data_IF_632523703272
#
_entry.id   IF_632523703272
#
_cell.length_a   1.000
_cell.length_b   1.000
_cell.length_c   1.000
_cell.angle_alpha   90.00
_cell.angle_beta   90.00
_cell.angle_gamma   90.00
#
_symmetry.space_group_name_H-M   'P 1'
#
loop_
_entity.id
_entity.type
_entity.pdbx_description
1 polymer ?
#
# COMPACT_ATOMS: atom_id res chain seq x y z
N UNK A 1 15.82 -7.34 -1.89
CA UNK A 1 16.38 -6.23 -2.52
C UNK A 1 17.22 -6.51 -3.35
N UNK A 2 16.97 -5.38 -4.40
CA UNK A 2 17.72 -5.25 -5.79
C UNK A 2 19.02 -4.81 -5.05
N UNK A 3 20.68 -5.26 -6.02
CA UNK A 3 21.58 -4.97 -5.30
C UNK A 3 22.29 -3.53 -5.62
N UNK A 4 21.35 -3.21 -6.78
CA UNK A 4 21.92 -1.02 -7.21
C UNK A 4 20.97 -0.37 -5.92
N UNK A 5 19.93 -1.41 -5.27
CA UNK A 5 19.90 -0.44 -3.88
C UNK A 5 20.36 -0.71 -3.03
N UNK A 6 20.97 -1.88 -2.79
CA UNK A 6 22.24 -1.63 -1.58
C UNK A 6 23.28 -1.00 -1.89
N UNK A 7 24.04 -1.11 -2.68
CA UNK A 7 25.08 -0.36 -3.60
C UNK A 7 24.22 1.14 -3.38
N UNK A 8 23.50 1.92 -3.61
CA UNK A 8 23.35 3.04 -3.43
C UNK A 8 23.71 3.70 -2.13
N UNK A 9 22.95 2.88 -1.30
CA UNK A 9 22.72 3.31 0.43
C UNK A 9 24.50 3.15 1.24
N UNK A 10 24.93 1.85 0.53
CA UNK A 10 26.77 1.91 0.71
C UNK A 10 27.34 3.24 0.29
N UNK A 11 27.09 3.42 -1.16
CA UNK A 11 28.18 4.76 -1.85
C UNK A 11 27.67 5.80 -1.12
N UNK A 12 26.60 6.29 -0.83
CA UNK A 12 26.10 7.87 -0.12
C UNK A 12 26.49 7.44 1.40
N UNK A 13 26.50 6.32 1.75
CA UNK A 13 27.29 6.30 3.42
C UNK A 13 28.74 6.64 4.00
N UNK A 14 29.08 6.25 2.70
CA UNK A 14 30.81 5.68 2.44
C UNK A 14 31.64 7.07 1.80
N UNK A 15 30.79 7.89 1.29
CA UNK A 15 31.45 9.30 0.08
C UNK A 15 30.74 10.38 -0.06
N UNK A 16 29.30 10.70 0.56
CA UNK A 16 28.75 11.42 0.49
C UNK A 16 27.77 11.65 1.87
N UNK A 17 28.18 11.13 2.60
CA UNK A 17 27.50 11.17 4.08
C UNK A 17 27.39 12.55 5.17
N UNK A 18 26.66 13.38 5.07
CA UNK A 18 26.81 14.93 5.41
C UNK A 18 25.12 15.29 5.37
N UNK A 19 25.27 16.47 6.58
CA UNK A 19 23.93 17.69 6.40
C UNK A 19 24.03 18.26 5.14
N UNK A 20 22.72 18.39 5.25
CA UNK A 20 22.15 19.76 4.20
C UNK A 20 22.74 20.77 4.57
N UNK A 21 22.37 21.69 2.79
CA UNK A 21 21.96 22.98 3.31
C UNK A 21 23.58 24.07 3.72
N UNK A 22 24.75 23.33 3.27
CA UNK A 22 26.00 24.18 3.72
C UNK A 22 26.71 24.20 2.63
N UNK A 23 27.77 24.79 2.49
CA UNK A 23 28.15 25.46 1.40
C UNK A 23 29.66 24.76 1.13
N UNK A 24 29.67 23.68 1.56
CA UNK A 24 30.79 22.31 1.43
C UNK A 24 30.23 21.30 0.49
N UNK A 25 31.12 21.00 -0.63
CA UNK A 25 30.85 19.77 -1.03
C UNK A 25 30.10 18.79 -0.87
N UNK A 26 30.69 18.20 0.42
CA UNK A 26 29.37 16.81 0.57
C UNK A 26 27.95 17.12 1.13
N UNK A 27 28.01 18.30 1.49
CA UNK A 27 26.37 19.06 1.88
C UNK A 27 25.81 19.26 0.01
N UNK A 28 26.18 19.60 -0.26
CA UNK A 28 25.87 20.22 -1.52
C UNK A 28 25.44 18.64 -2.30
N UNK A 29 26.25 17.78 -2.35
CA UNK A 29 26.23 16.01 -2.92
C UNK A 29 24.87 15.68 -2.20
N UNK A 30 24.70 16.56 -1.08
CA UNK A 30 23.51 15.64 -0.32
C UNK A 30 22.33 16.18 -1.20
N UNK A 31 22.56 17.49 -1.19
CA UNK A 31 21.32 18.32 -1.67
C UNK A 31 20.50 17.37 -3.27
N UNK A 32 21.34 17.73 -3.69
CA UNK A 32 21.85 17.41 -5.53
C UNK A 32 21.17 15.83 -5.34
N UNK A 33 21.53 14.84 -4.60
CA UNK A 33 20.80 13.59 -3.87
C UNK A 33 19.77 13.82 -3.57
N UNK A 34 19.32 14.31 -2.80
CA UNK A 34 17.68 14.24 -2.05
C UNK A 34 16.44 15.09 -3.25
N UNK A 35 17.07 16.25 -3.92
CA UNK A 35 16.17 16.92 -5.12
C UNK A 35 16.24 15.54 -6.54
N UNK A 36 17.57 14.56 -6.72
CA UNK A 36 17.51 13.67 -7.76
C UNK A 36 16.33 12.50 -7.28
N UNK A 37 16.28 11.95 -5.67
CA UNK A 37 15.41 11.12 -5.34
C UNK A 37 13.84 11.51 -5.38
N UNK A 38 13.58 13.28 -5.23
CA UNK A 38 12.37 13.72 -5.33
C UNK A 38 11.95 13.51 -6.64
N UNK A 39 12.82 13.96 -7.98
CA UNK A 39 12.74 14.00 -9.42
C UNK A 39 12.05 12.11 -9.64
N UNK A 40 12.73 11.62 -9.02
CA UNK A 40 12.31 10.08 -9.21
C UNK A 40 11.34 9.68 -8.84
N UNK A 41 10.99 9.88 -7.05
CA UNK A 41 9.42 9.59 -6.91
C UNK A 41 8.26 10.67 -7.46
N UNK A 42 8.54 11.52 -8.21
CA UNK A 42 7.90 12.43 -8.90
C UNK A 42 7.16 11.22 -10.41
N UNK A 43 8.56 11.03 -10.86
CA UNK A 43 8.27 10.54 -11.96
C UNK A 43 7.68 8.91 -11.95
N UNK A 44 8.11 7.90 -10.35
CA UNK A 44 7.16 7.21 -10.32
C UNK A 44 5.09 7.44 -9.91
N UNK A 45 5.02 8.66 -9.40
CA UNK A 45 4.08 8.98 -8.95
C UNK A 45 3.36 9.66 -9.68
N UNK A 46 3.25 10.18 -10.89
CA UNK A 46 2.95 10.92 -12.10
C UNK A 46 3.05 12.81 -11.05
N UNK A 47 3.70 13.19 -10.35
CA UNK A 47 3.68 14.33 -9.62
C UNK A 47 4.76 15.34 -10.42
N UNK A 48 4.88 16.86 -9.01
CA UNK A 48 6.48 17.28 -9.69
C UNK A 48 7.05 16.96 -8.29
N UNK A 49 7.98 17.14 -8.57
CA UNK A 49 9.04 17.36 -7.33
C UNK A 49 8.49 17.78 -6.27
N UNK A 50 7.88 18.96 -6.49
CA UNK A 50 7.65 20.16 -5.14
C UNK A 50 6.15 19.42 -4.50
N UNK A 51 5.43 18.52 -5.19
CA UNK A 51 4.50 18.10 -4.57
C UNK A 51 4.99 16.38 -3.64
N UNK A 52 5.93 16.02 -3.49
CA UNK A 52 6.74 14.86 -2.87
C UNK A 52 7.30 14.85 -1.45
N UNK A 53 6.68 14.43 -0.57
CA UNK A 53 7.73 14.56 0.63
C UNK A 53 7.79 13.12 0.81
N UNK A 54 9.69 13.10 2.10
CA UNK A 54 9.43 11.92 2.43
C UNK A 54 9.18 11.86 4.19
N UNK A 55 9.22 10.58 4.11
CA UNK A 55 9.30 10.26 5.96
C UNK A 55 9.68 8.81 6.86
N UNK A 56 9.33 8.68 7.78
CA UNK A 56 9.90 6.80 7.75
C UNK A 56 9.37 6.09 7.12
N UNK A 57 7.63 6.57 7.45
CA UNK A 57 6.94 5.46 6.13
C UNK A 57 5.25 5.86 6.39
N UNK A 58 4.85 4.90 5.38
CA UNK A 58 3.58 5.63 5.22
C UNK A 58 2.39 6.40 6.22
N UNK A 59 2.93 5.24 7.57
CA UNK A 59 1.96 5.02 8.56
C UNK A 59 2.36 6.35 9.54
N UNK A 60 3.63 6.99 9.65
CA UNK A 60 3.99 7.73 10.33
C UNK A 60 3.31 8.90 9.65
N UNK A 61 3.42 9.29 8.12
CA UNK A 61 3.72 10.31 7.47
C UNK A 61 1.67 10.28 7.08
N UNK A 62 0.96 9.81 7.42
CA UNK A 62 -0.40 9.72 7.69
C UNK A 62 -0.62 9.85 9.39
N UNK A 63 -0.26 10.05 9.80
CA UNK A 63 -0.40 10.49 11.36
C UNK A 63 -0.13 11.99 11.63
N UNK A 64 1.32 12.21 10.82
CA UNK A 64 1.62 13.59 10.78
C UNK A 64 0.44 14.49 9.84
N UNK A 65 0.34 14.23 8.75
CA UNK A 65 -0.75 14.96 8.22
C UNK A 65 -2.35 14.83 8.61
N UNK A 66 -2.51 14.07 9.12
CA UNK A 66 -4.16 13.61 9.93
C UNK A 66 -4.20 15.00 11.07
N UNK A 67 -2.48 15.07 11.86
CA UNK A 67 -2.84 15.97 12.86
C UNK A 67 -2.58 17.26 12.14
N UNK A 68 -2.07 17.78 11.72
CA UNK A 68 -2.25 18.87 10.34
C UNK A 68 -3.30 19.42 10.14
N UNK A 69 -4.36 18.22 9.01
CA UNK A 69 -5.67 18.67 8.40
C UNK A 69 -6.22 19.16 9.56
N UNK A 70 -6.65 17.87 10.50
CA UNK A 70 -7.25 18.01 12.19
C UNK A 70 -7.24 19.38 13.08
N UNK A 71 -6.30 20.57 13.14
CA UNK A 71 -6.23 21.70 13.62
C UNK A 71 -7.31 22.19 13.88
N UNK A 72 -8.18 22.58 12.64
CA UNK A 72 -9.32 23.11 12.17
C UNK A 72 -10.87 22.09 12.22
N UNK A 73 -10.73 20.89 12.37
CA UNK A 73 -11.35 20.08 12.86
C UNK A 73 -12.04 19.72 14.27
N UNK A 74 -13.11 19.51 14.69
CA UNK A 74 -13.62 19.18 15.85
C UNK A 74 -15.59 18.51 15.55
N UNK A 75 -16.18 18.14 16.71
CA UNK A 75 -17.32 17.93 17.02
C UNK A 75 -18.62 18.63 15.77
N UNK A 76 -18.95 17.14 14.86
CA UNK A 76 -19.70 17.73 13.46
C UNK A 76 -18.77 17.19 12.41
N UNK A 77 -18.21 17.79 12.57
CA UNK A 77 -17.06 17.12 11.82
C UNK A 77 -16.96 15.67 11.31
N UNK A 78 -17.19 14.86 10.29
CA UNK A 78 -16.97 13.54 9.51
C UNK A 78 -15.49 12.78 8.89
N UNK A 79 -15.22 11.85 9.27
CA UNK A 79 -13.79 11.43 8.27
C UNK A 79 -14.81 9.69 7.81
N UNK A 80 -14.67 9.69 6.33
CA UNK A 80 -15.05 8.36 6.17
C UNK A 80 -13.80 7.53 5.85
N UNK A 81 -13.69 6.01 6.02
CA UNK A 81 -12.47 5.27 6.01
C UNK A 81 -13.82 3.52 5.41
N UNK A 82 -12.45 2.75 5.08
CA UNK A 82 -13.46 1.92 4.42
C UNK A 82 -12.96 0.30 5.11
N UNK A 83 -13.54 -0.49 5.26
CA UNK A 83 -13.56 -2.06 5.88
C UNK A 83 -12.35 -2.70 4.78
N UNK A 84 -12.10 -2.16 3.84
CA UNK A 84 -11.03 -3.21 2.69
C UNK A 84 -9.66 -2.41 3.01
N UNK A 85 -9.78 -1.29 4.13
CA UNK A 85 -8.41 -0.96 4.36
C UNK A 85 -7.59 -1.08 5.23
N UNK A 86 -6.45 -0.85 5.25
CA UNK A 86 -5.07 -1.37 5.96
C UNK A 86 -5.43 -0.41 7.27
N UNK A 87 -5.25 -0.98 8.53
CA UNK A 87 -5.16 0.00 9.95
C UNK A 87 -4.02 1.25 9.66
N UNK A 88 -3.30 1.22 9.41
CA UNK A 88 -2.41 2.71 8.96
C UNK A 88 -3.62 3.36 8.56
N UNK A 89 -4.06 3.34 7.41
CA UNK A 89 -5.19 4.21 6.50
C UNK A 89 -7.00 4.55 7.65
N UNK A 90 -6.77 3.92 9.14
CA UNK A 90 -7.77 4.20 9.59
C UNK A 90 -7.64 4.38 11.10
N UNK A 91 -6.67 4.19 11.75
CA UNK A 91 -5.62 4.50 13.08
C UNK A 91 -5.44 5.91 13.35
N UNK A 92 -4.85 6.74 12.20
CA UNK A 92 -4.63 8.09 12.07
C UNK A 92 -5.54 9.26 12.46
N UNK A 93 -7.12 8.61 11.74
CA UNK A 93 -8.46 9.53 11.89
C UNK A 93 -8.74 9.06 12.50
N UNK A 94 -8.89 7.62 13.15
CA UNK A 94 -9.77 7.48 14.40
C UNK A 94 -8.76 8.45 15.92
N UNK A 95 -7.75 8.52 15.77
CA UNK A 95 -6.86 9.57 16.92
C UNK A 95 -7.86 10.73 16.28
N UNK A 96 -7.93 11.37 15.37
CA UNK A 96 -9.10 12.67 15.46
C UNK A 96 -10.23 12.59 16.31
N UNK A 97 -10.86 11.90 16.09
CA UNK A 97 -12.38 11.32 17.08
C UNK A 97 -12.06 11.36 18.39
N UNK A 98 -10.78 10.67 19.00
CA UNK A 98 -10.60 10.61 20.75
C UNK A 98 -9.80 12.24 20.48
N UNK A 99 -8.84 12.93 20.14
CA UNK A 99 -8.23 14.14 20.47
C UNK A 99 -9.06 15.11 19.95
N UNK A 100 -10.08 15.27 18.99
CA UNK A 100 -10.57 16.97 18.36
C UNK A 100 -12.82 16.14 18.55
N UNK A 101 -13.04 14.78 18.45
CA UNK A 101 -14.57 14.98 18.43
C UNK A 101 -14.93 14.61 17.26
N UNK A 102 -14.15 14.07 16.63
CA UNK A 102 -13.79 14.23 14.67
C UNK A 102 -14.84 13.16 14.81
N UNK A 103 -16.08 12.41 14.12
CA UNK A 103 -16.78 11.54 13.54
C UNK A 103 -15.83 10.44 12.70
N UNK A 104 -16.08 9.10 12.76
CA UNK A 104 -14.97 8.03 11.44
C UNK A 104 -16.30 7.48 11.25
N UNK A 105 -16.57 7.50 9.75
CA UNK A 105 -17.69 6.72 9.45
C UNK A 105 -16.48 5.58 8.92
N UNK A 106 -17.38 4.16 8.90
CA UNK A 106 -16.48 2.67 7.90
C UNK A 106 -17.49 3.06 6.88
N UNK A 107 -17.29 2.70 5.53
CA UNK A 107 -18.19 1.86 4.45
C UNK A 107 -17.76 0.89 4.70
N UNK A 108 -18.71 -0.37 4.55
CA UNK A 108 -18.54 -1.74 4.37
C UNK A 108 -18.18 -2.21 3.16
N UNK A 109 -17.77 -3.20 2.85
CA UNK A 109 -17.46 -4.13 2.14
C UNK A 109 -18.69 -4.88 1.59
N UNK A 110 -18.27 -5.65 0.36
CA UNK A 110 -19.74 -6.81 0.40
C UNK A 110 -18.88 -7.90 0.33
N UNK A 111 -19.20 -9.25 1.22
CA UNK A 111 -18.54 -10.37 1.62
C UNK A 111 -18.67 -11.34 0.74
N UNK A 112 -19.61 -11.21 -0.02
CA UNK A 112 -19.56 -12.10 -1.49
C UNK A 112 -18.70 -11.97 -2.29
N UNK A 113 -18.17 -10.43 -2.74
CA UNK A 113 -17.20 -10.03 -3.37
C UNK A 113 -16.17 -9.52 -3.46
N UNK A 114 -16.04 -9.23 -1.71
CA UNK A 114 -15.02 -8.52 -1.57
C UNK A 114 -14.41 -7.38 -1.64
N UNK A 115 -15.82 -6.52 -2.35
CA UNK A 115 -15.27 -5.38 -3.55
C UNK A 115 -15.99 -4.60 -2.21
N UNK A 116 -16.19 -2.72 -1.97
CA UNK A 116 -16.33 -2.11 -1.88
C UNK A 116 -17.46 -1.61 -1.99
N UNK A 117 -18.25 -1.51 -0.93
CA UNK A 117 -19.69 -0.82 -1.40
C UNK A 117 -20.23 0.62 -1.50
N UNK A 118 -19.99 0.39 -2.72
CA UNK A 118 -19.98 2.13 -3.58
C UNK A 118 -21.59 2.84 -3.49
N UNK A 119 -22.71 2.11 -3.14
CA UNK A 119 -23.89 2.68 -2.71
C UNK A 119 -23.21 3.07 -1.24
N UNK A 120 -22.82 2.61 -0.21
CA UNK A 120 -22.61 2.55 0.56
C UNK A 120 -21.44 4.19 0.93
N UNK A 121 -20.66 4.07 -0.08
CA UNK A 121 -19.60 5.13 -0.19
C UNK A 121 -20.57 6.34 -0.74
N UNK A 122 -21.02 6.33 -1.42
CA UNK A 122 -21.92 7.26 -2.44
C UNK A 122 -23.18 8.01 -1.54
N UNK A 123 -23.59 7.12 -0.29
CA UNK A 123 -24.67 7.88 0.52
C UNK A 123 -23.18 8.77 1.74
N UNK A 124 -22.23 8.18 1.80
CA UNK A 124 -21.45 8.62 3.11
C UNK A 124 -20.85 10.05 2.40
N UNK A 125 -20.38 10.07 1.17
CA UNK A 125 -20.00 11.39 0.96
C UNK A 125 -20.76 12.22 0.42
N UNK A 126 -22.58 12.40 0.37
CA UNK A 126 -23.39 12.85 0.15
C UNK A 126 -23.52 13.66 1.51
N UNK A 127 -23.19 13.26 2.45
CA UNK A 127 -22.94 14.04 3.90
C UNK A 127 -21.69 14.97 3.76
N UNK A 128 -20.84 15.13 2.98
CA UNK A 128 -19.87 16.37 2.53
C UNK A 128 -18.78 16.06 4.13
N UNK A 129 -18.57 14.79 4.22
CA UNK A 129 -17.24 14.32 4.89
C UNK A 129 -16.16 15.34 5.20
N UNK A 130 -15.23 15.75 5.97
CA UNK A 130 -13.99 16.74 5.44
C UNK A 130 -12.99 16.05 4.74
N UNK A 131 -13.33 14.48 4.75
CA UNK A 131 -12.12 13.53 3.92
C UNK A 131 -12.30 12.13 3.60
N UNK A 132 -12.43 11.96 3.21
CA UNK A 132 -12.30 10.44 2.37
C UNK A 132 -10.86 9.64 2.41
N UNK A 133 -10.74 8.62 3.32
CA UNK A 133 -9.34 8.14 3.11
C UNK A 133 -9.97 6.10 3.01
N UNK A 134 -8.81 6.13 1.45
CA UNK A 134 -9.34 5.24 1.34
C UNK A 134 -7.82 4.25 0.52
N UNK A 135 -7.80 3.21 0.35
CA UNK A 135 -6.99 2.20 -0.38
C UNK A 135 -7.11 1.67 -1.63
N UNK A 136 -6.45 2.24 -2.46
CA UNK A 136 -6.17 1.89 -3.57
C UNK A 136 -5.95 0.19 -4.08
N UNK A 137 -5.71 -0.71 -3.08
CA UNK A 137 -5.61 -2.08 -3.04
C UNK A 137 -5.60 -2.30 -1.61
N UNK A 138 -6.95 -3.47 -1.47
CA UNK A 138 -6.64 -4.27 -0.03
C UNK A 138 -5.31 -5.46 -0.17
N UNK A 139 -4.56 -5.10 0.97
CA UNK A 139 -3.93 -5.96 1.36
C UNK A 139 -3.70 -7.39 1.80
N UNK A 140 -5.19 -7.48 2.18
CA UNK A 140 -5.37 -9.01 2.97
C UNK A 140 -6.34 -9.51 1.35
N UNK A 141 -7.02 -8.97 0.54
CA UNK A 141 -7.89 -9.73 -0.58
C UNK A 141 -7.34 -9.44 -1.84
N UNK A 142 -6.72 -8.43 -2.03
CA UNK A 142 -5.82 -8.13 -2.96
C UNK A 142 -6.67 -7.00 -4.15
N UNK A 143 -8.01 -7.08 -3.54
CA UNK A 143 -9.05 -6.10 -4.41
C UNK A 143 -8.49 -5.00 -4.63
N UNK A 144 -8.60 -4.20 -6.01
CA UNK A 144 -8.25 -3.11 -6.21
C UNK A 144 -9.10 -1.84 -6.51
N UNK A 145 -9.42 -0.81 -5.45
CA UNK A 145 -10.55 0.18 -5.69
C UNK A 145 -10.07 1.38 -6.28
N UNK A 146 -11.26 1.75 -7.80
CA UNK A 146 -11.56 2.63 -8.10
C UNK A 146 -11.30 4.17 -7.70
N UNK A 147 -9.77 4.02 -7.03
CA UNK A 147 -9.89 5.50 -6.52
C UNK A 147 -10.14 6.99 -7.34
N UNK A 148 -9.89 6.52 -8.48
CA UNK A 148 -10.19 7.95 -9.32
C UNK A 148 -11.77 7.65 -9.72
N UNK A 149 -12.60 7.12 -9.29
CA UNK A 149 -14.06 7.10 -9.42
C UNK A 149 -14.54 7.90 -8.14
N UNK A 150 -13.45 6.98 -6.97
CA UNK A 150 -13.92 7.93 -5.23
C UNK A 150 -13.27 9.01 -5.39
N UNK A 151 -12.55 9.45 -5.70
CA UNK A 151 -11.58 11.22 -5.83
C UNK A 151 -12.46 11.83 -6.51
N UNK A 152 -12.77 11.66 -7.79
CA UNK A 152 -14.11 12.27 -8.48
C UNK A 152 -15.12 12.43 -7.24
N UNK A 153 -16.15 11.38 -7.25
CA UNK A 153 -17.06 11.72 -6.42
C UNK A 153 -16.91 12.46 -4.84
N UNK A 154 -15.94 12.39 -4.19
CA UNK A 154 -14.99 13.67 -3.09
C UNK A 154 -15.25 14.73 -3.32
N UNK A 155 -14.54 15.10 -4.12
CA UNK A 155 -14.50 15.97 -5.00
C UNK A 155 -15.78 17.15 -5.07
N UNK A 156 -16.55 16.42 -6.03
CA UNK A 156 -17.79 16.95 -6.06
C UNK A 156 -18.71 17.41 -5.10
N UNK A 157 -18.39 16.81 -3.83
CA UNK A 157 -18.88 16.32 -2.49
C UNK A 157 -18.52 17.78 -1.79
N UNK A 158 -17.24 18.30 -2.15
CA UNK A 158 -16.07 19.15 -1.39
C UNK A 158 -15.50 18.23 -0.24
N UNK A 159 -15.32 16.89 -0.78
CA UNK A 159 -14.42 16.39 0.13
C UNK A 159 -12.95 15.89 0.11
N UNK A 160 -11.98 15.91 0.84
CA UNK A 160 -10.70 15.75 0.42
C UNK A 160 -10.34 14.62 0.10
N UNK A 161 -9.96 14.08 -0.41
CA UNK A 161 -8.96 12.47 -0.73
C UNK A 161 -8.08 12.36 0.04
N UNK A 162 -7.48 11.07 0.84
CA UNK A 162 -6.03 10.72 0.82
C UNK A 162 -6.19 9.30 0.51
N UNK A 163 -5.41 9.29 -0.41
CA UNK A 163 -5.21 7.57 -1.08
C UNK A 163 -3.90 6.70 0.23
N UNK A 164 -4.53 5.89 -0.02
CA UNK A 164 -3.34 4.42 0.65
C UNK A 164 -3.23 3.76 -0.88
N UNK A 165 -1.39 3.94 -1.45
CA UNK A 165 -1.21 3.26 -2.34
C UNK A 165 -0.03 1.80 -2.00
N UNK A 166 0.23 2.01 -0.47
CA UNK A 166 1.21 1.02 -0.29
C UNK A 166 1.13 -0.30 -0.70
N UNK A 167 0.04 -0.87 -1.28
CA UNK A 167 -0.54 -2.45 -1.48
C UNK A 167 -0.45 -2.49 -2.98
N UNK A 168 -0.91 -0.63 -3.25
CA UNK A 168 -1.16 -0.66 -4.92
C UNK A 168 0.23 -0.74 -6.03
N UNK A 169 1.14 0.62 -5.25
CA UNK A 169 2.30 0.91 -5.83
C UNK A 169 3.13 -0.24 -6.70
N UNK A 170 3.58 -1.05 -5.89
CA UNK A 170 4.50 -2.64 -6.09
C UNK A 170 4.48 -2.91 -7.89
N UNK A 171 2.57 -3.06 -7.61
CA UNK A 171 2.06 -3.91 -8.49
C UNK A 171 1.48 -3.29 -9.89
N UNK A 172 1.14 -1.68 -9.94
CA UNK A 172 0.30 -1.09 -10.80
C UNK A 172 1.23 -0.09 -10.45
N UNK A 173 0.98 1.04 -11.76
CA UNK A 173 1.69 2.64 -11.87
C UNK A 173 1.02 3.38 -11.08
N UNK A 174 1.04 4.29 -10.65
CA UNK A 174 0.79 5.19 -9.91
C UNK A 174 0.36 6.09 -10.54
N UNK A 175 -0.99 7.01 -10.52
CA UNK A 175 -0.57 8.25 -11.63
C UNK A 175 -1.79 9.35 -10.76
N UNK A 176 -0.87 10.21 -9.80
CA UNK A 176 -1.90 11.30 -9.11
C UNK A 176 -2.82 11.59 -9.83
N UNK A 177 -2.30 12.27 -11.18
CA UNK A 177 -3.13 13.08 -11.82
C UNK A 177 -4.08 12.37 -12.70
N UNK A 178 -4.25 11.32 -12.43
CA UNK A 178 -5.66 10.44 -13.11
C UNK A 178 -6.49 9.68 -12.30
N UNK A 179 -5.83 9.34 -10.86
CA UNK A 179 -6.23 9.50 -9.89
C UNK A 179 -7.12 10.68 -8.98
N UNK A 180 -6.37 11.47 -9.24
CA UNK A 180 -7.26 13.18 -8.73
C UNK A 180 -7.12 13.08 -7.42
N UNK A 181 -6.22 12.64 -6.31
CA UNK A 181 -6.75 12.92 -4.87
C UNK A 181 -6.22 13.92 -4.75
N UNK A 182 -6.17 15.11 -3.35
CA UNK A 182 -5.60 15.40 -2.49
C UNK A 182 -4.11 14.57 -2.11
N UNK A 183 -4.83 13.91 -1.68
CA UNK A 183 -3.00 13.23 -0.59
C UNK A 183 -2.70 11.85 -1.23
N UNK A 184 -2.00 10.93 -1.73
CA UNK A 184 -1.37 10.08 -1.86
C UNK A 184 -0.53 9.63 -0.81
N UNK A 185 0.25 8.29 0.39
CA UNK A 185 1.06 7.96 0.22
C UNK A 185 1.40 6.03 0.15
N UNK A 186 2.64 6.16 -0.04
CA UNK A 186 3.33 5.07 -0.11
C UNK A 186 4.62 4.77 0.54
N UNK A 187 5.07 3.41 0.79
CA UNK A 187 6.42 3.35 1.56
C UNK A 187 7.14 2.24 0.33
N UNK A 188 9.02 2.79 0.24
CA UNK A 188 9.52 2.55 -0.86
C UNK A 188 9.68 1.10 -0.40
N UNK A 189 9.95 0.17 0.89
CA UNK A 189 10.15 -1.02 1.04
C UNK A 189 8.73 -2.34 0.30
N UNK A 190 7.79 -1.58 0.22
CA UNK A 190 6.97 -2.49 -0.61
C UNK A 190 7.33 -2.59 -2.15
N UNK A 191 8.47 -1.43 -2.81
CA UNK A 191 8.66 -1.70 -4.36
C UNK A 191 10.02 -1.49 -4.09
N UNK A 192 10.13 -2.67 -3.74
CA UNK A 192 12.22 -3.23 -3.44
C UNK A 192 13.81 -1.92 -3.24
N UNK A 193 12.37 -0.92 -2.82
CA UNK A 193 13.55 0.37 -1.75
C UNK A 193 13.15 -0.04 -0.32
N UNK A 194 13.79 0.72 0.45
CA UNK A 194 14.13 1.06 1.92
C UNK A 194 13.18 1.08 2.70
N UNK A 195 12.79 1.29 4.01
CA UNK A 195 12.15 1.54 4.98
C UNK A 195 12.07 3.52 5.16
N UNK A 196 11.27 3.80 3.90
CA UNK A 196 11.05 5.03 3.79
C UNK A 196 9.57 5.37 3.07
N UNK A 197 8.77 6.51 3.55
CA UNK A 197 8.15 6.52 3.38
C UNK A 197 7.55 7.95 2.16
N UNK A 198 6.73 7.98 1.61
CA UNK A 198 6.88 9.05 0.36
C UNK A 198 5.20 9.71 0.16
N UNK A 199 4.85 10.76 0.47
CA UNK A 199 3.69 11.61 1.03
C UNK A 199 3.45 12.56 -0.68
N UNK A 200 2.93 12.20 -1.46
CA UNK A 200 2.15 13.28 -2.67
C UNK A 200 0.99 13.62 -2.16
N UNK A 201 0.85 15.46 -2.28
CA UNK A 201 0.35 16.35 -1.54
C UNK A 201 -0.10 17.82 -3.10
N UNK A 202 -1.49 17.48 -3.65
CA UNK A 202 -1.31 19.06 -4.28
C UNK A 202 -0.61 19.87 -4.01
N UNK A 203 -0.08 21.12 -4.56
CA UNK A 203 0.71 22.39 -4.21
C UNK A 203 -0.48 22.98 -3.66
N UNK A 204 -1.20 22.95 -3.52
CA UNK A 204 -2.31 24.30 -2.95
C UNK A 204 -2.59 23.73 -1.75
N UNK A 205 -2.57 22.62 -1.55
CA UNK A 205 -3.01 21.34 -0.06
C UNK A 205 -2.05 21.81 0.87
N UNK A 206 -0.39 21.87 0.15
CA UNK A 206 0.64 21.36 0.74
C UNK A 206 1.03 22.65 1.38
N UNK A 207 0.86 23.92 0.86
CA UNK A 207 0.99 25.18 0.78
C UNK A 207 0.52 25.46 2.09
N UNK A 208 -0.44 24.71 2.66
CA UNK A 208 -1.82 26.14 3.59
C UNK A 208 -1.95 24.32 4.78
N UNK A 209 -1.43 23.01 4.38
CA UNK A 209 -1.75 21.93 5.52
C UNK A 209 -0.56 22.60 6.79
N UNK A 210 -1.39 22.69 7.97
CA UNK A 210 -0.54 23.26 9.31
C UNK A 210 -0.13 21.84 10.08
N UNK A 211 0.64 21.03 9.27
CA UNK A 211 1.28 20.70 10.23
C UNK A 211 2.08 20.82 11.40
N UNK A 212 2.38 19.77 12.59
CA UNK A 212 3.32 20.08 13.67
C UNK A 212 5.17 20.36 13.18
N UNK A 213 5.65 20.87 13.07
CA UNK A 213 6.83 21.23 12.93
C UNK A 213 8.08 21.84 13.56
N UNK A 214 9.09 22.11 13.41
CA UNK A 214 9.93 22.98 14.33
C UNK A 214 9.95 24.31 14.08
N UNK A 215 9.85 25.38 14.89
CA UNK A 215 9.64 26.60 14.77
C UNK A 215 10.38 27.24 13.45
N UNK A 216 12.05 26.94 13.56
CA UNK A 216 12.96 27.44 12.05
C UNK A 216 12.95 26.60 11.19
N UNK A 217 12.07 25.63 10.69
CA UNK A 217 11.87 24.52 9.53
C UNK A 217 11.12 25.27 8.72
N UNK A 218 11.47 24.92 7.57
CA UNK A 218 10.98 25.98 6.64
C UNK A 218 9.06 26.05 6.36
N UNK A 219 8.82 26.66 5.66
CA UNK A 219 7.39 27.27 5.83
C UNK A 219 7.45 27.09 4.35
N UNK A 220 7.98 26.37 3.58
CA UNK A 220 7.25 26.33 1.98
C UNK A 220 7.50 24.24 2.20
N UNK A 221 6.60 24.23 1.01
CA UNK A 221 6.50 22.35 0.67
C UNK A 221 7.53 22.28 -0.42
N UNK A 222 7.89 20.96 -0.11
CA UNK A 222 7.65 19.53 0.62
C UNK A 222 8.16 19.63 2.11
N UNK A 223 9.41 20.85 2.10
CA UNK A 223 10.26 20.81 3.46
C UNK A 223 9.66 21.13 4.66
N UNK A 224 8.26 21.36 4.72
CA UNK A 224 7.64 21.73 5.93
C UNK A 224 6.96 20.20 6.12
N UNK A 225 6.84 19.78 6.00
CA UNK A 225 6.06 18.19 6.04
C UNK A 225 7.43 17.06 6.69
N UNK A 226 8.25 17.81 6.69
CA UNK A 226 9.22 16.70 6.58
C UNK A 226 10.64 17.36 8.00
N UNK A 227 9.38 16.57 9.16
CA UNK A 227 10.00 16.46 10.49
C UNK A 227 11.32 15.83 10.87
N UNK A 228 12.35 16.87 11.34
CA UNK A 228 13.59 16.52 11.73
C UNK A 228 14.44 16.11 10.31
N UNK A 229 15.80 15.61 10.43
CA UNK A 229 16.54 15.59 9.35
C UNK A 229 16.36 14.16 8.80
N UNK A 230 16.13 14.32 7.66
CA UNK A 230 15.49 13.13 6.95
C UNK A 230 16.88 11.67 6.82
N UNK A 231 16.72 11.11 6.36
CA UNK A 231 17.28 9.56 6.12
C UNK A 231 18.01 9.74 4.74
N UNK A 232 19.12 10.57 4.64
CA UNK A 232 19.26 10.58 3.19
C UNK A 232 20.09 9.52 2.62
N UNK A 233 20.53 8.20 3.01
CA UNK A 233 20.80 6.93 2.90
C UNK A 233 19.53 6.59 2.36
N UNK A 234 18.65 6.13 3.16
CA UNK A 234 17.55 5.82 2.72
C UNK A 234 16.62 6.24 1.19
N UNK A 235 16.85 7.59 1.57
CA UNK A 235 15.86 8.46 0.09
C UNK A 235 17.11 7.92 -1.27
N UNK A 236 18.61 8.46 -1.23
CA UNK A 236 19.51 7.32 -2.15
C UNK A 236 18.05 6.25 -2.80
N UNK A 237 18.64 4.98 -1.68
CA UNK A 237 18.11 3.69 -1.58
C UNK A 237 16.55 3.61 -2.43
N UNK A 238 15.63 4.32 -2.11
CA UNK A 238 13.80 4.78 -2.42
C UNK A 238 14.40 4.97 -4.15
N UNK A 239 15.13 6.28 -4.23
CA UNK A 239 15.34 6.57 -5.78
C UNK A 239 15.95 5.58 -6.29
N UNK A 240 17.10 4.85 -5.95
CA UNK A 240 17.40 3.16 -6.62
C UNK A 240 17.00 2.70 -6.67
N UNK A 241 15.90 2.17 -6.26
CA UNK A 241 14.79 1.32 -6.18
C UNK A 241 14.05 2.02 -7.43
N UNK A 242 13.40 3.32 -7.78
CA UNK A 242 12.48 3.63 -8.82
C UNK A 242 13.10 3.51 -10.39
N UNK A 243 14.99 3.76 -10.32
CA UNK A 243 15.48 3.57 -10.86
C UNK A 243 15.35 2.13 -11.66
N UNK A 244 15.97 1.14 -10.74
CA UNK A 244 15.93 -0.13 -11.12
C UNK A 244 14.61 -0.91 -11.62
N UNK A 245 13.50 -0.47 -11.20
CA UNK A 245 12.20 -0.76 -11.93
C UNK A 245 12.36 0.12 -13.26
N UNK A 246 12.58 1.27 -13.16
CA UNK A 246 12.94 1.90 -14.72
C UNK A 246 13.69 1.44 -15.71
N UNK A 247 15.03 0.58 -15.52
CA UNK A 247 16.33 -0.23 -15.96
C UNK A 247 15.51 -1.66 -16.64
N UNK A 248 14.36 -1.70 -15.96
CA UNK A 248 13.71 -3.43 -16.31
C UNK A 248 13.65 -3.33 -18.17
N UNK A 249 12.97 -2.02 -18.32
CA UNK A 249 12.22 -1.83 -19.25
C UNK A 249 13.25 -0.89 -20.22
N UNK A 250 13.96 -0.74 -21.56
CA UNK A 250 14.19 0.24 -22.45
C UNK A 250 13.31 1.26 -23.18
N UNK A 251 14.37 2.67 -23.38
CA UNK A 251 13.70 3.23 -24.74
C UNK A 251 12.85 4.30 -23.54
N UNK A 252 13.14 5.80 -24.05
CA UNK A 252 11.99 6.72 -23.24
C UNK A 252 13.08 7.34 -22.10
N UNK A 253 11.96 8.42 -21.47
CA UNK A 253 12.23 9.25 -20.26
C UNK A 253 12.16 7.83 -19.00
N UNK A 254 12.00 8.36 -17.71
CA UNK A 254 12.16 7.56 -16.71
C UNK A 254 10.54 7.32 -16.49
N UNK A 255 9.44 8.12 -16.84
CA UNK A 255 8.19 8.06 -16.58
C UNK A 255 7.55 6.72 -17.67
N UNK A 256 8.09 6.86 -18.58
CA UNK A 256 7.36 5.94 -20.19
C UNK A 256 8.11 4.13 -19.30
N UNK A 257 9.56 4.55 -18.99
CA UNK A 257 10.13 3.24 -19.21
C UNK A 257 9.19 2.87 -17.65
N UNK A 258 8.70 3.17 -16.42
CA UNK A 258 8.20 2.83 -15.07
C UNK A 258 6.89 2.25 -16.05
N UNK A 259 5.91 3.20 -16.97
CA UNK A 259 4.70 2.86 -17.71
C UNK A 259 4.90 1.81 -18.61
N UNK A 260 5.53 1.26 -18.63
CA UNK A 260 6.02 -0.24 -19.64
C UNK A 260 6.25 -1.44 -18.74
N UNK A 261 7.20 -1.18 -17.71
CA UNK A 261 7.61 -1.96 -16.83
C UNK A 261 6.28 -2.59 -15.57
N UNK A 262 6.00 -1.69 -15.56
CA UNK A 262 4.58 -1.75 -14.38
C UNK A 262 3.12 -2.43 -15.37
N UNK A 263 2.95 -2.25 -16.66
CA UNK A 263 2.23 -2.79 -17.82
C UNK A 263 2.45 -4.53 -17.57
N UNK A 264 4.15 -4.53 -17.77
CA UNK A 264 4.47 -6.05 -18.57
C UNK A 264 4.29 -6.67 -16.51
N UNK A 265 4.70 -5.93 -15.40
CA UNK A 265 4.67 -6.87 -13.76
C UNK A 265 3.46 -6.95 -13.88
N UNK A 266 2.18 -6.25 -14.05
CA UNK A 266 0.81 -6.39 -14.00
C UNK A 266 0.10 -7.81 -14.64
N UNK A 267 0.69 -7.56 -16.23
CA UNK A 267 0.16 -8.85 -17.06
C UNK A 267 0.85 -10.34 -16.28
N UNK A 268 2.14 -10.16 -15.92
CA UNK A 268 2.96 -11.31 -15.34
C UNK A 268 2.28 -11.66 -13.90
N UNK A 269 1.97 -10.86 -12.93
CA UNK A 269 1.24 -11.17 -11.60
C UNK A 269 -0.38 -11.52 -11.82
N UNK A 270 -0.96 -10.89 -13.33
CA UNK A 270 -2.38 -11.53 -13.37
C UNK A 270 -2.33 -12.89 -14.19
N UNK A 271 -1.38 -13.27 -14.71
CA UNK A 271 -0.91 -14.66 -14.88
C UNK A 271 -1.18 -15.45 -13.89
N UNK A 272 -0.32 -15.02 -13.02
CA UNK A 272 0.49 -16.28 -11.74
C UNK A 272 -0.83 -16.05 -10.92
N UNK A 273 -1.84 -15.28 -10.83
CA UNK A 273 -3.30 -14.83 -10.13
C UNK A 273 -3.74 -15.81 -10.73
N UNK A 274 -4.31 -16.20 -11.91
CA UNK A 274 -5.34 -16.68 -12.59
C UNK A 274 -4.79 -18.09 -12.18
N UNK A 275 -3.78 -19.00 -12.25
CA UNK A 275 -3.37 -19.75 -11.70
C UNK A 275 -3.42 -20.01 -10.67
N UNK A 276 -3.22 -19.21 -9.61
CA UNK A 276 -3.24 -19.53 -7.86
C UNK A 276 -5.05 -19.76 -7.89
N UNK A 277 -5.41 -19.10 -8.16
CA UNK A 277 -7.04 -18.79 -8.13
C UNK A 277 -7.39 -20.11 -8.52
N UNK A 278 -7.47 -20.50 -9.50
CA UNK A 278 -8.05 -21.90 -10.53
C UNK A 278 -7.56 -22.99 -9.65
N UNK A 279 -5.86 -23.19 -9.52
CA UNK A 279 -5.86 -24.58 -8.87
C UNK A 279 -6.30 -24.32 -7.02
N UNK A 280 -5.90 -22.93 -6.67
CA UNK A 280 -6.77 -23.46 -5.32
C UNK A 280 -8.07 -23.44 -5.18
N UNK A 281 -9.35 -22.90 -6.12
CA UNK A 281 -10.42 -22.64 -6.17
C UNK A 281 -10.96 -24.79 -6.74
N UNK A 282 -10.09 -25.70 -7.54
CA UNK A 282 -10.34 -26.94 -7.35
C UNK A 282 -10.25 -27.80 -6.29
N UNK A 283 -9.51 -27.39 -5.16
CA UNK A 283 -9.19 -28.27 -3.69
C UNK A 283 -10.13 -27.87 -3.24
N UNK A 284 -11.34 -28.98 -2.71
CA UNK A 284 -12.24 -29.60 -2.09
C UNK A 284 -12.02 -29.16 -0.64
N UNK A 285 -12.91 -28.09 0.15
CA UNK A 285 -12.42 -27.79 1.75
C UNK A 285 -11.58 -26.32 1.22
N UNK A 286 -11.36 -26.14 0.25
CA UNK A 286 -10.80 -24.82 0.08
C UNK A 286 -10.92 -23.55 -0.01
N UNK A 287 -11.36 -22.35 1.03
CA UNK A 287 -12.30 -21.38 -0.11
C UNK A 287 -11.52 -20.09 -0.37
N UNK A 288 -11.87 -19.49 -1.14
CA UNK A 288 -11.04 -18.43 -1.69
C UNK A 288 -11.58 -17.34 -1.81
N UNK A 289 -10.74 -15.98 -0.91
CA UNK A 289 -11.80 -14.96 -0.46
C UNK A 289 -11.23 -13.84 -1.66
N UNK A 290 -12.35 -12.98 -2.05
CA UNK A 290 -11.80 -11.69 -2.53
C UNK A 290 -12.44 -11.13 -3.91
N UNK A 291 -12.28 -10.77 -4.81
CA UNK A 291 -12.89 -10.62 -6.08
C UNK A 291 -12.71 -11.69 -7.04
N UNK A 292 -13.05 -12.04 -8.23
CA UNK A 292 -12.58 -13.48 -8.87
C UNK A 292 -10.99 -12.92 -9.49
N UNK A 293 -10.57 -13.90 -9.89
CA UNK A 293 -9.24 -13.17 -10.72
C UNK A 293 -9.22 -12.16 -12.01
N UNK A 294 -11.01 -12.71 -12.87
CA UNK A 294 -11.09 -11.55 -13.68
C UNK A 294 -11.57 -9.94 -13.69
N UNK A 295 -11.42 -10.16 -12.39
CA UNK A 295 -11.61 -8.59 -11.83
C UNK A 295 -10.05 -7.87 -11.48
N UNK A 296 -10.42 -6.03 -11.72
CA UNK A 296 -9.17 -5.57 -10.61
C UNK A 296 -8.50 -6.20 -9.47
N UNK A 297 -7.52 -6.80 -9.49
CA UNK A 297 -6.61 -7.01 -8.13
C UNK A 297 -4.95 -7.27 -8.34
N UNK A 298 -4.65 -7.07 -7.10
CA UNK A 298 -3.40 -7.16 -6.88
C UNK A 298 -3.04 -8.74 -7.23
N UNK A 299 -1.64 -9.35 -7.34
CA UNK A 299 -1.44 -10.64 -7.25
C UNK A 299 -1.23 -11.22 -6.06
N UNK A 300 -1.96 -11.07 -5.14
CA UNK A 300 -2.70 -11.48 -4.02
C UNK A 300 -3.81 -12.42 -3.46
N UNK A 301 -4.18 -13.64 -2.88
CA UNK A 301 -4.76 -14.34 -2.61
C UNK A 301 -4.60 -14.91 -1.76
N UNK A 302 -6.27 -14.78 -0.75
CA UNK A 302 -6.43 -15.21 0.39
C UNK A 302 -7.50 -16.46 0.54
N UNK A 303 -7.01 -17.09 1.08
CA UNK A 303 -7.90 -18.29 1.37
C UNK A 303 -8.19 -19.22 2.71
N UNK A 304 -8.46 -20.17 2.95
CA UNK A 304 -8.74 -20.95 4.70
C UNK A 304 -8.62 -22.10 3.73
N UNK A 305 -8.59 -23.56 4.82
CA UNK A 305 -8.60 -24.90 4.32
C UNK A 305 -9.52 -25.64 5.45
N UNK A 306 -10.69 -25.99 5.02
CA UNK A 306 -11.34 -26.87 5.62
C UNK A 306 -11.90 -26.35 7.63
N UNK A 307 -11.31 -26.70 8.08
CA UNK A 307 -11.54 -26.13 9.17
C UNK A 307 -10.09 -25.92 10.39
N UNK A 308 -9.13 -25.53 9.61
CA UNK A 308 -7.68 -25.55 9.99
C UNK A 308 -7.68 -23.83 10.21
N UNK A 309 -6.82 -23.77 11.22
CA UNK A 309 -6.43 -22.24 11.43
C UNK A 309 -5.64 -21.94 10.52
N UNK A 310 -5.20 -20.76 10.37
CA UNK A 310 -4.04 -19.94 9.62
C UNK A 310 -3.07 -20.66 9.82
N UNK A 311 -2.46 -20.15 11.13
CA UNK A 311 -1.18 -20.59 10.90
C UNK A 311 -1.30 -22.22 10.98
N UNK A 312 -2.02 -22.73 11.54
CA UNK A 312 -1.90 -24.34 11.02
C UNK A 312 -1.39 -24.87 10.01
N UNK A 313 -2.09 -24.15 9.12
CA UNK A 313 -1.78 -24.32 7.48
C UNK A 313 -0.10 -23.60 6.87
N UNK A 314 -0.34 -22.86 7.68
CA UNK A 314 1.15 -22.18 7.41
C UNK A 314 2.34 -22.98 7.98
N UNK A 315 2.32 -23.24 8.98
CA UNK A 315 3.17 -24.13 9.58
C UNK A 315 3.84 -25.37 9.03
N UNK A 316 2.47 -26.18 8.30
CA UNK A 316 2.26 -27.29 7.51
C UNK A 316 3.10 -26.85 5.94
N UNK A 317 2.73 -25.86 5.48
CA UNK A 317 3.43 -25.44 4.25
C UNK A 317 5.05 -25.06 4.28
N UNK A 318 5.13 -24.06 5.45
CA UNK A 318 7.00 -24.09 5.52
C UNK A 318 7.70 -25.25 6.31
N UNK A 319 6.84 -26.59 6.55
CA UNK A 319 7.52 -27.89 6.40
C UNK A 319 8.15 -28.54 5.22
N UNK A 320 7.56 -27.89 4.30
CA UNK A 320 7.76 -28.06 2.89
C UNK A 320 8.38 -27.12 2.00
N UNK A 321 8.74 -26.21 2.78
CA UNK A 321 9.70 -24.71 2.26
C UNK A 321 8.73 -23.83 1.42
N UNK A 322 7.30 -23.71 1.48
CA UNK A 322 6.72 -22.75 0.65
C UNK A 322 6.02 -22.29 1.82
N UNK A 323 6.08 -20.59 1.70
CA UNK A 323 6.13 -19.53 2.98
C UNK A 323 4.78 -18.53 2.28
N UNK A 324 4.12 -18.89 2.98
CA UNK A 324 2.75 -17.97 3.36
C UNK A 324 2.35 -16.83 4.39
N UNK A 325 1.86 -15.84 4.61
CA UNK A 325 1.10 -15.06 5.82
C UNK A 325 0.28 -15.78 6.17
N UNK A 326 0.36 -15.34 7.50
CA UNK A 326 -1.24 -15.80 7.92
C UNK A 326 -1.93 -14.34 9.09
N UNK A 327 -2.99 -14.42 9.68
CA UNK A 327 -3.77 -13.52 10.32
C UNK A 327 -4.20 -12.42 10.12
N UNK A 328 -4.92 -11.41 10.32
CA UNK A 328 -5.05 -10.10 10.14
C UNK A 328 -4.71 -9.19 9.08
N UNK A 329 -3.64 -9.60 9.04
CA UNK A 329 -3.11 -8.40 8.17
C UNK A 329 -2.98 -7.01 8.48
N UNK A 330 -3.34 -6.59 9.58
CA UNK A 330 -3.94 -5.12 10.14
C UNK A 330 -5.05 -4.50 8.99
N UNK A 331 -5.93 -5.49 8.76
CA UNK A 331 -7.07 -5.34 8.09
C UNK A 331 -8.36 -6.01 8.79
N UNK A 332 -8.14 -5.65 10.00
CA UNK A 332 -9.01 -6.52 10.72
C UNK A 332 -10.44 -6.12 10.63
N UNK A 333 -11.19 -4.63 9.66
CA UNK A 333 -12.36 -5.23 9.57
C UNK A 333 -12.53 -6.11 8.18
N UNK A 334 -11.68 -6.65 7.29
CA UNK A 334 -11.52 -7.83 6.33
C UNK A 334 -12.46 -8.87 7.83
N UNK A 335 -11.26 -8.89 8.10
CA UNK A 335 -11.79 -10.62 9.31
C UNK A 335 -13.01 -10.90 9.81
N UNK A 336 -13.02 -9.10 10.58
CA UNK A 336 -14.65 -9.40 11.23
C UNK A 336 -15.45 -9.89 10.84
N UNK A 337 -15.46 -9.20 9.15
CA UNK A 337 -16.70 -9.26 8.37
C UNK A 337 -17.05 -10.55 7.57
N UNK A 338 -16.08 -11.20 7.68
CA UNK A 338 -15.76 -12.62 7.41
C UNK A 338 -15.98 -13.66 8.29
N UNK A 339 -16.07 -13.41 9.78
CA UNK A 339 -16.34 -13.99 10.76
C UNK A 339 -14.96 -14.95 11.30
N UNK A 340 -13.91 -14.65 10.93
CA UNK A 340 -12.32 -15.81 10.98
C UNK A 340 -12.02 -15.22 11.77
N UNK A 341 -11.84 -14.54 12.94
CA UNK A 341 -11.05 -14.16 13.91
C UNK A 341 -10.72 -15.01 14.69
N UNK A 342 -11.70 -16.41 14.93
CA UNK A 342 -11.21 -17.45 15.84
C UNK A 342 -10.94 -18.20 15.30
N UNK A 343 -10.34 -18.55 13.73
CA UNK A 343 -9.54 -19.17 13.12
C UNK A 343 -8.13 -18.62 12.89
N UNK A 344 -8.00 -17.70 13.94
CA UNK A 344 -6.36 -16.88 13.01
C UNK A 344 -6.38 -16.17 11.98
N UNK A 345 -7.44 -15.87 11.70
CA UNK A 345 -7.40 -14.97 10.46
C UNK A 345 -7.46 -15.68 9.05
N UNK A 346 -7.00 -15.57 7.85
CA UNK A 346 -6.97 -15.99 6.84
C UNK A 346 -5.24 -16.45 6.41
N UNK A 347 -5.71 -17.21 5.64
CA UNK A 347 -3.67 -17.42 4.79
C UNK A 347 -3.79 -16.82 3.90
N UNK A 348 -2.36 -15.95 3.95
CA UNK A 348 -2.17 -14.89 2.29
C UNK A 348 -1.07 -15.74 1.79
N UNK A 349 -1.46 -15.64 0.44
CA UNK A 349 -0.43 -15.60 -0.73
C UNK A 349 -0.42 -14.72 -1.56
N UNK A 350 0.65 -13.77 -2.16
CA UNK A 350 1.38 -13.08 -2.80
C UNK A 350 2.36 -12.66 -3.70
N UNK A 351 2.43 -13.09 -4.99
CA UNK A 351 3.34 -12.95 -6.53
C UNK A 351 3.96 -12.34 -6.26
N UNK A 352 5.59 -11.44 -6.76
CA UNK A 352 6.47 -10.91 -6.91
C UNK A 352 6.58 -10.87 -8.36
N UNK A 353 7.58 -9.57 -8.58
CA UNK A 353 8.19 -10.08 -9.59
C UNK A 353 9.08 -10.66 -10.53
N UNK A 354 9.58 -11.27 -9.21
CA UNK A 354 10.67 -12.89 -9.24
C UNK A 354 9.74 -14.21 -8.71
N UNK A 355 8.37 -14.31 -8.46
CA UNK A 355 7.28 -15.43 -8.59
C UNK A 355 7.82 -16.00 -9.78
N UNK A 356 7.83 -17.30 -10.01
CA UNK A 356 7.63 -18.20 -10.65
C UNK A 356 6.25 -19.49 -11.05
N UNK A 357 6.00 -20.03 -12.01
CA UNK A 357 4.98 -20.35 -12.04
C UNK A 357 5.63 -21.99 -11.07
N UNK A 358 6.27 -22.78 -11.56
CA UNK A 358 6.77 -23.27 -10.05
C UNK A 358 6.43 -23.51 -8.74
N UNK A 359 6.62 -22.12 -8.65
CA UNK A 359 6.48 -21.86 -6.69
C UNK A 359 4.92 -21.62 -6.58
N UNK A 360 4.29 -21.03 -7.58
CA UNK A 360 2.75 -20.95 -7.86
C UNK A 360 2.02 -22.69 -7.57
N UNK A 361 2.81 -23.31 -8.44
CA UNK A 361 2.66 -25.24 -8.72
C UNK A 361 2.95 -25.58 -6.64
N UNK A 362 3.95 -25.54 -6.30
CA UNK A 362 4.27 -26.00 -5.06
C UNK A 362 3.11 -25.20 -4.45
N UNK A 363 2.74 -24.50 -4.25
CA UNK A 363 1.50 -23.93 -3.52
C UNK A 363 0.21 -24.81 -3.10
N UNK A 364 -0.19 -24.72 -4.99
CA UNK A 364 -1.23 -25.14 -5.08
C UNK A 364 -1.08 -26.55 -4.81
N UNK A 365 -0.16 -27.41 -4.76
CA UNK A 365 0.37 -29.24 -4.51
C UNK A 365 -0.22 -29.24 -2.81
N UNK A 366 0.88 -28.25 -2.36
CA UNK A 366 1.11 -28.19 -0.36
C UNK A 366 -0.40 -27.89 0.11
N UNK A 367 -1.22 -27.07 -0.73
CA UNK A 367 -2.79 -26.90 0.01
C UNK A 367 -3.48 -28.16 0.19
N UNK A 368 -3.47 -29.04 -1.46
CA UNK A 368 -4.23 -30.00 -1.91
C UNK A 368 -3.43 -31.18 -0.64
N UNK A 369 -2.69 -31.90 -0.63
CA UNK A 369 -2.30 -32.09 0.43
C UNK A 369 -2.22 -32.29 1.71
N UNK A 370 -3.03 -30.80 1.97
CA UNK A 370 -3.13 -30.63 3.49
C UNK A 370 -4.35 -30.68 3.38
N UNK A 371 -5.71 -30.36 2.54
CA UNK A 371 -7.17 -30.64 2.52
C UNK A 371 -7.23 -32.32 2.29
N UNK A 372 -6.70 -32.69 1.45
CA UNK A 372 -6.80 -33.90 1.65
C UNK A 372 -6.20 -35.27 2.55
N UNK A 373 -5.42 -34.51 3.09
CA UNK A 373 -4.88 -35.87 4.58
C UNK A 373 -6.16 -35.55 5.64
N UNK A 374 -7.43 -34.90 5.56
CA UNK A 374 -8.77 -34.66 6.39
C UNK A 374 -9.62 -36.12 5.72
N UNK A 375 -9.70 -35.67 4.63
CA UNK A 375 -10.80 -36.75 3.94
C UNK A 375 -10.61 -38.35 4.50
N UNK A 376 -9.33 -38.58 4.39
CA UNK A 376 -8.96 -39.83 4.93
C UNK A 376 -8.42 -40.20 6.22
N UNK A 377 -8.92 -39.14 6.88
CA UNK A 377 -9.30 -39.77 8.49
C UNK A 377 -11.13 -39.58 9.36
N UNK A 378 -11.34 -39.07 8.56
CA UNK A 378 -12.81 -39.33 8.26
C UNK A 378 -13.46 -40.18 8.10
N UNK A 379 -12.67 -41.00 6.98
CA UNK A 379 -13.23 -42.40 6.22
C UNK A 379 -12.64 -43.59 7.52
N UNK A 380 -11.67 -43.37 8.00
CA UNK A 380 -10.92 -44.43 9.37
C UNK A 380 -11.37 -44.07 10.55
N UNK A 381 -13.17 -43.81 11.06
CA UNK A 381 -13.53 -44.29 12.17
C UNK A 381 -14.31 -45.06 12.14
N UNK A 382 -14.37 -46.17 13.22
CA UNK A 382 -14.90 -47.41 13.20
C UNK A 382 -16.90 -47.32 13.25
#
# INVERSE_FOLDING_TARGET
MPRAVVDAMTEYLLHHNANTHWRYPSSQETDEMIDGARRAMADFLGADPSEVAFGANMTTLTFHLARGLGRGWGPGDEVVVTELDHHANIAPWRALGRDRGVSLRMVPMIAETGQLDWDGLEQALARKPRLLAIGAASNALGTVTDVARAAAVARDAGTLTFVDAVHYAPHRLVDVRAIGCDFLACSAYKFYGPHVGVLYGRSERLAVVDVPKLEPAPETAPERLETGTLTPEGIADAAAAVEFLASLCGGGGRRERLRAVSSELHRRGQSLLERLAYGLGEIEGVRVYGPPASAPRTPTIAFTVGDQTADSVADALADEAVFVSTGDFYAAGVIKRYGLGSRGGLVRAGCSAYTTADEVERLVAGVGRLAGRRAGRLTSLP
#
